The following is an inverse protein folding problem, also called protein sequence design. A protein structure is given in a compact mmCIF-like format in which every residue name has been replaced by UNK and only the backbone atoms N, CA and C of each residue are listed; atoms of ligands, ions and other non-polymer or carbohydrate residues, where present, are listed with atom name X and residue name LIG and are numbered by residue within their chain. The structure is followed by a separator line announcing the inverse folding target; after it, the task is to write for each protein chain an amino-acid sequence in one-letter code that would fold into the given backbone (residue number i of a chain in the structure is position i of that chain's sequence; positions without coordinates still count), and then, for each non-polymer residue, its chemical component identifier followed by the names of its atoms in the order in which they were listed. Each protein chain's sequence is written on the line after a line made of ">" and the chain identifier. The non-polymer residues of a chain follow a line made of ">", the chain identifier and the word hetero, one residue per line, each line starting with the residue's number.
data_IF_817302065088
#
_entry.id   IF_817302065088
#
_cell.length_a   1.000
_cell.length_b   1.000
_cell.length_c   1.000
_cell.angle_alpha   90.00
_cell.angle_beta   90.00
_cell.angle_gamma   90.00
#
_symmetry.space_group_name_H-M   'P 1'
#
loop_
_entity.id
_entity.type
_entity.pdbx_description
1 polymer ?
#
# COMPACT_ATOMS: atom_id res chain seq x y z
N UNK A 1 19.31 53.00 5.25
CA UNK A 1 17.77 52.86 4.44
C UNK A 1 17.27 50.99 5.08
N UNK A 2 16.14 51.83 6.23
CA UNK A 2 15.82 51.05 7.01
C UNK A 2 14.91 49.95 6.22
N UNK A 3 15.10 49.10 6.48
CA UNK A 3 14.51 47.96 5.39
C UNK A 3 13.16 47.63 6.58
N UNK A 4 12.38 47.51 5.71
CA UNK A 4 10.94 47.72 6.18
C UNK A 4 10.22 46.33 6.53
N UNK A 5 10.33 45.73 7.67
CA UNK A 5 9.87 44.63 7.95
C UNK A 5 8.44 43.92 7.19
N UNK A 6 9.02 43.01 6.22
CA UNK A 6 7.61 42.95 5.46
C UNK A 6 6.47 42.71 6.27
N UNK A 7 5.17 42.79 5.78
CA UNK A 7 3.71 42.28 6.62
C UNK A 7 3.56 41.08 7.24
N UNK A 8 3.17 40.80 8.29
CA UNK A 8 2.91 39.60 8.59
C UNK A 8 2.42 38.64 8.11
N UNK A 9 1.17 39.23 7.38
CA UNK A 9 0.19 38.57 6.21
C UNK A 9 1.49 38.11 4.94
N UNK A 10 2.45 38.60 4.66
CA UNK A 10 3.55 38.02 3.74
C UNK A 10 3.95 36.54 3.83
N UNK A 11 3.63 35.79 2.57
CA UNK A 11 3.58 34.49 2.62
C UNK A 11 4.82 33.78 2.85
N UNK A 12 5.89 34.60 2.63
CA UNK A 12 7.17 34.38 2.89
C UNK A 12 7.55 34.36 4.47
N UNK A 13 6.68 35.01 4.96
CA UNK A 13 6.80 35.11 6.53
C UNK A 13 6.10 33.89 7.71
N UNK A 14 5.25 33.20 6.80
CA UNK A 14 4.61 31.91 7.41
C UNK A 14 5.01 31.10 7.50
N UNK A 15 4.80 30.87 8.85
CA UNK A 15 5.31 29.37 9.02
C UNK A 15 5.37 28.25 8.32
N UNK A 16 6.61 27.37 8.56
CA UNK A 16 6.67 26.09 7.22
C UNK A 16 6.85 25.00 8.19
N UNK A 17 5.93 24.02 7.56
CA UNK A 17 5.69 22.56 7.87
C UNK A 17 5.93 21.61 7.31
N UNK A 18 7.24 21.01 7.03
CA UNK A 18 7.23 19.44 5.95
C UNK A 18 6.34 18.61 6.86
N UNK A 19 6.33 17.64 6.16
CA UNK A 19 5.79 16.03 7.05
C UNK A 19 7.32 15.17 7.64
N UNK A 20 8.35 15.50 7.35
CA UNK A 20 9.35 15.34 8.21
C UNK A 20 9.71 15.95 9.54
N UNK A 21 9.19 17.07 9.66
CA UNK A 21 9.32 17.55 11.05
C UNK A 21 8.27 17.31 11.97
N UNK A 22 7.84 15.90 11.97
CA UNK A 22 6.49 15.60 12.70
C UNK A 22 6.70 14.02 12.65
N UNK A 23 7.54 13.36 11.59
CA UNK A 23 7.83 12.16 11.24
C UNK A 23 8.46 11.01 12.24
N UNK A 24 7.66 10.16 12.62
CA UNK A 24 8.42 8.77 13.24
C UNK A 24 9.52 8.24 12.71
N UNK A 25 9.82 8.31 11.26
CA UNK A 25 10.62 7.86 10.67
C UNK A 25 11.83 9.04 10.35
N UNK A 26 12.06 10.28 10.41
CA UNK A 26 13.08 11.00 10.42
C UNK A 26 14.22 11.20 11.81
N UNK A 27 14.87 11.41 11.11
CA UNK A 27 16.17 11.33 12.19
C UNK A 27 15.96 13.09 13.01
N UNK A 28 16.48 12.48 14.15
CA UNK A 28 16.96 13.70 15.23
C UNK A 28 16.99 15.00 14.66
N UNK A 29 18.07 15.31 13.83
CA UNK A 29 18.58 16.44 13.29
C UNK A 29 17.65 17.03 12.19
N UNK A 30 16.66 16.41 11.82
CA UNK A 30 15.51 16.64 11.02
C UNK A 30 13.88 16.83 11.17
N UNK A 31 13.79 16.29 12.77
CA UNK A 31 12.58 16.43 13.27
C UNK A 31 12.54 17.85 14.23
N UNK A 32 11.38 17.91 14.58
CA UNK A 32 11.34 19.15 14.89
C UNK A 32 10.25 19.33 16.27
N UNK A 33 9.61 18.03 16.70
CA UNK A 33 9.31 17.76 17.74
C UNK A 33 9.53 16.13 18.58
N UNK A 34 9.39 16.11 19.68
CA UNK A 34 10.07 14.99 20.73
C UNK A 34 9.42 13.42 19.28
N UNK A 35 10.28 11.88 19.54
CA UNK A 35 9.72 11.00 19.02
C UNK A 35 8.55 10.87 19.50
N UNK A 36 8.04 10.88 21.13
CA UNK A 36 6.81 10.37 21.51
C UNK A 36 5.56 11.27 21.16
N UNK A 37 5.64 12.10 20.74
CA UNK A 37 4.77 13.05 20.06
C UNK A 37 4.82 12.92 18.50
N UNK A 38 5.61 12.24 17.86
CA UNK A 38 6.01 11.87 16.29
C UNK A 38 4.35 11.28 15.50
N UNK A 39 4.43 10.93 14.81
CA UNK A 39 3.14 10.37 13.82
C UNK A 39 3.83 9.57 12.35
N UNK A 40 3.31 8.25 12.46
CA UNK A 40 3.97 7.05 11.24
C UNK A 40 3.43 7.70 9.99
N UNK A 41 4.80 8.18 9.45
CA UNK A 41 4.47 8.12 7.94
C UNK A 41 3.38 9.23 7.44
N UNK A 42 3.74 10.73 8.35
CA UNK A 42 2.71 12.37 7.77
C UNK A 42 2.94 12.19 6.20
N UNK A 43 1.94 12.74 5.69
CA UNK A 43 2.22 13.43 4.66
C UNK A 43 1.10 15.30 4.22
N UNK A 44 1.66 15.85 3.22
CA UNK A 44 1.00 17.07 2.98
C UNK A 44 -0.61 16.84 3.12
N UNK A 45 -1.58 15.98 2.23
CA UNK A 45 -2.50 16.09 2.22
C UNK A 45 -3.34 16.16 3.95
N UNK A 46 -2.71 15.41 4.71
CA UNK A 46 -3.31 14.95 6.13
C UNK A 46 -2.82 16.35 6.72
N UNK A 47 -2.03 16.85 6.80
CA UNK A 47 -1.31 18.71 7.59
C UNK A 47 -2.52 19.41 6.90
N UNK A 48 -2.78 19.78 5.14
CA UNK A 48 -3.99 20.41 4.74
C UNK A 48 -5.62 20.46 6.01
N UNK A 49 -5.40 18.85 6.01
CA UNK A 49 -6.60 18.20 6.29
C UNK A 49 -6.86 18.92 7.39
N UNK A 50 -5.93 18.66 8.62
CA UNK A 50 -6.08 19.26 10.34
C UNK A 50 -5.53 20.90 10.54
N UNK A 51 -5.18 21.54 9.10
CA UNK A 51 -5.09 23.26 8.71
C UNK A 51 -6.73 23.51 8.74
N UNK A 52 -7.06 23.02 7.84
CA UNK A 52 -8.99 23.38 7.46
C UNK A 52 -9.57 22.86 7.92
N UNK A 53 -9.48 22.30 9.17
CA UNK A 53 -10.35 21.85 10.61
C UNK A 53 -10.29 23.22 11.65
N UNK A 54 -9.15 24.22 11.54
CA UNK A 54 -9.04 25.36 11.99
C UNK A 54 -8.89 26.87 11.40
N UNK A 55 -8.73 28.01 11.98
CA UNK A 55 -8.89 29.08 11.33
C UNK A 55 -7.13 29.82 11.01
N UNK A 56 -6.45 29.00 10.74
CA UNK A 56 -5.15 29.01 9.69
C UNK A 56 -4.73 28.97 8.44
N UNK A 57 -5.12 30.06 7.58
CA UNK A 57 -4.58 29.94 6.48
C UNK A 57 -3.42 29.39 6.26
N UNK A 58 -3.41 28.74 4.96
CA UNK A 58 -1.94 27.87 4.51
C UNK A 58 -1.98 27.57 2.94
N UNK A 59 -0.96 27.54 2.83
CA UNK A 59 -0.22 27.31 1.19
C UNK A 59 0.60 26.45 1.07
N UNK A 60 0.65 25.25 -0.11
CA UNK A 60 0.68 24.28 -0.33
C UNK A 60 2.16 24.45 -1.43
N UNK A 61 3.05 24.31 -1.19
CA UNK A 61 4.35 24.00 -1.97
C UNK A 61 5.07 23.06 -2.35
N UNK A 62 5.48 22.86 -3.73
CA UNK A 62 6.10 21.27 -3.67
C UNK A 62 7.54 21.25 -3.66
N UNK A 63 7.84 21.85 -2.77
CA UNK A 63 9.49 21.56 -2.13
C UNK A 63 9.56 20.54 -1.80
N UNK A 64 10.60 19.90 -1.80
CA UNK A 64 11.21 18.90 -0.88
C UNK A 64 12.18 19.17 0.59
N UNK A 65 11.97 18.40 1.54
CA UNK A 65 12.79 18.45 2.24
C UNK A 65 14.37 18.27 2.13
N UNK A 66 14.87 19.02 2.50
CA UNK A 66 16.65 19.31 1.78
C UNK A 66 17.42 18.12 2.80
N UNK A 67 17.10 17.86 3.54
CA UNK A 67 17.59 16.70 4.61
C UNK A 67 17.12 15.65 4.75
N UNK A 68 15.77 15.18 4.25
CA UNK A 68 15.47 14.21 3.67
C UNK A 68 16.03 13.11 2.52
N UNK A 69 16.98 12.07 3.24
CA UNK A 69 18.14 11.38 2.76
C UNK A 69 17.39 10.27 1.58
N UNK A 70 16.21 9.81 1.98
CA UNK A 70 15.34 9.09 1.08
C UNK A 70 14.30 9.40 0.32
N UNK A 71 14.47 10.57 -0.01
CA UNK A 71 13.89 11.55 -1.21
C UNK A 71 12.43 10.82 -1.03
N UNK A 72 11.77 10.17 -0.13
CA UNK A 72 10.45 9.16 -0.24
C UNK A 72 9.93 10.04 -0.67
N UNK A 73 8.95 9.67 -1.74
CA UNK A 73 7.89 9.70 -2.22
C UNK A 73 6.58 10.73 -1.52
N UNK A 74 6.33 10.11 -0.11
CA UNK A 74 5.26 10.16 0.73
C UNK A 74 5.03 11.30 1.44
N UNK A 75 6.72 12.23 1.51
CA UNK A 75 6.70 13.46 2.82
C UNK A 75 7.29 14.89 1.40
N UNK A 76 6.58 14.07 0.12
CA UNK A 76 6.75 15.68 -0.95
C UNK A 76 5.97 16.78 -0.74
N UNK A 77 6.66 17.53 -0.47
CA UNK A 77 6.28 19.51 -0.53
C UNK A 77 6.04 19.90 1.10
N UNK A 78 5.87 20.69 1.42
CA UNK A 78 5.33 20.90 2.70
C UNK A 78 4.54 22.24 2.45
N UNK A 79 3.59 22.73 3.54
CA UNK A 79 2.63 23.89 3.96
C UNK A 79 3.39 24.98 4.40
N UNK A 80 2.90 26.28 3.98
CA UNK A 80 3.13 27.47 4.76
C UNK A 80 1.77 28.06 5.49
N UNK A 81 1.75 28.20 6.93
CA UNK A 81 0.66 28.45 7.92
C UNK A 81 0.91 30.13 8.38
N UNK A 82 -0.24 30.88 7.86
CA UNK A 82 -0.23 32.02 8.58
C UNK A 82 -0.62 31.42 10.20
N UNK A 83 0.01 32.50 11.06
CA UNK A 83 -0.25 32.49 12.78
C UNK A 83 -0.88 33.51 13.17
N UNK A 84 -0.62 34.93 12.55
CA UNK A 84 -1.05 35.76 12.91
C UNK A 84 -1.50 36.68 11.96
N UNK A 85 -2.69 37.70 12.07
CA UNK A 85 -3.60 38.74 11.47
C UNK A 85 -2.13 39.64 10.83
N UNK A 86 -2.80 40.77 10.14
CA UNK A 86 -1.86 41.73 9.69
C UNK A 86 -1.34 42.88 11.41
N UNK A 87 -2.68 43.03 12.10
CA UNK A 87 -2.02 43.53 13.49
C UNK A 87 -1.20 43.31 14.15
N UNK A 88 -1.20 41.72 14.04
CA UNK A 88 0.15 40.92 15.03
C UNK A 88 -1.21 40.05 16.17
N UNK A 89 -2.19 40.28 15.69
CA UNK A 89 -2.91 39.13 16.87
C UNK A 89 -2.87 37.69 16.09
N UNK A 90 -2.95 36.50 17.30
CA UNK A 90 -2.93 35.27 16.50
C UNK A 90 -3.97 34.97 16.13
N UNK A 91 -4.44 34.25 15.34
CA UNK A 91 -5.17 33.64 14.29
C UNK A 91 -6.37 32.49 15.52
N UNK A 92 -5.35 31.59 15.86
CA UNK A 92 -5.63 30.90 16.96
C UNK A 92 -4.81 31.20 18.34
N UNK A 93 -5.58 31.47 19.72
CA UNK A 93 -5.16 31.12 20.47
C UNK A 93 -3.86 30.70 21.34
N UNK A 94 -4.39 29.07 21.02
CA UNK A 94 -3.18 27.96 21.52
C UNK A 94 -2.39 27.74 20.59
N UNK A 95 -2.10 28.02 19.54
CA UNK A 95 -1.25 28.43 18.61
C UNK A 95 -0.60 29.46 17.95
N UNK A 96 0.54 29.70 19.12
CA UNK A 96 0.79 31.02 18.84
C UNK A 96 2.70 31.05 17.95
N UNK A 97 3.03 30.03 18.23
CA UNK A 97 4.44 29.38 18.04
C UNK A 97 4.99 28.09 16.87
N UNK A 98 6.11 28.38 16.20
CA UNK A 98 5.96 27.00 15.79
C UNK A 98 5.91 25.85 16.10
N UNK A 99 6.17 25.35 17.20
CA UNK A 99 6.46 24.34 18.16
C UNK A 99 5.05 23.88 18.34
N UNK A 100 4.32 25.02 18.69
CA UNK A 100 3.24 24.61 19.31
C UNK A 100 2.20 24.03 18.11
N UNK A 101 2.42 24.75 16.62
CA UNK A 101 1.48 24.08 15.68
C UNK A 101 2.21 22.64 15.27
N UNK A 102 3.53 22.48 15.56
CA UNK A 102 4.38 21.28 14.95
C UNK A 102 3.08 20.00 15.62
N UNK A 103 3.11 20.52 16.92
CA UNK A 103 2.81 19.33 18.29
C UNK A 103 1.15 20.02 18.04
N UNK A 104 0.31 20.53 17.49
CA UNK A 104 -0.74 20.83 17.17
C UNK A 104 -1.29 19.49 15.78
N UNK A 105 -1.03 19.99 15.13
CA UNK A 105 -0.76 19.04 13.72
C UNK A 105 -0.85 17.70 14.12
N UNK A 106 0.33 17.21 14.72
CA UNK A 106 0.85 16.04 15.45
C UNK A 106 -0.50 15.36 16.08
N UNK A 107 -0.51 15.86 17.18
CA UNK A 107 -1.47 14.96 17.53
C UNK A 107 -2.82 15.31 17.25
N UNK A 108 -3.35 15.65 16.05
CA UNK A 108 -5.08 15.48 15.06
C UNK A 108 -4.48 14.63 13.84
N UNK A 109 -3.38 14.35 13.27
CA UNK A 109 -2.84 13.06 12.17
C UNK A 109 -3.83 12.02 12.57
N UNK A 110 -3.17 11.59 13.65
CA UNK A 110 -3.92 10.21 14.18
C UNK A 110 -5.55 10.03 14.14
N UNK A 111 -5.93 11.24 14.64
CA UNK A 111 -7.49 11.66 14.67
C UNK A 111 -8.69 11.97 13.30
N UNK A 112 -7.81 11.94 12.63
CA UNK A 112 -8.42 11.96 10.78
C UNK A 112 -9.38 11.18 10.72
N UNK A 113 -10.46 11.05 9.85
CA UNK A 113 -11.08 9.85 9.42
C UNK A 113 -10.27 9.35 8.54
N UNK A 114 -9.42 9.27 8.13
CA UNK A 114 -8.35 9.10 7.16
C UNK A 114 -7.78 7.93 7.49
N UNK A 115 -7.67 8.06 9.27
CA UNK A 115 -6.38 7.46 9.79
C UNK A 115 -6.90 6.15 10.40
N UNK A 116 -7.97 6.68 11.10
CA UNK A 116 -9.12 5.99 11.66
C UNK A 116 -9.78 4.92 11.28
N UNK A 117 -10.31 5.24 9.69
CA UNK A 117 -10.64 4.59 8.63
C UNK A 117 -9.53 3.73 8.65
N UNK A 118 -9.38 2.54 8.75
CA UNK A 118 -8.71 1.41 7.55
C UNK A 118 -9.09 1.69 6.31
N UNK A 119 -8.61 2.05 5.57
CA UNK A 119 -8.87 2.21 4.10
C UNK A 119 -10.05 0.72 4.04
N UNK A 120 -11.30 0.94 4.11
CA UNK A 120 -11.72 -0.28 3.21
C UNK A 120 -12.02 -0.20 1.75
N UNK A 121 -10.52 -0.42 1.09
CA UNK A 121 -10.34 -1.14 0.44
C UNK A 121 -11.15 -2.03 -0.10
N UNK A 122 -12.32 -2.07 -0.81
CA UNK A 122 -13.02 -3.17 -1.53
C UNK A 122 -12.49 -4.54 -1.31
N UNK A 123 -12.39 -5.11 -0.42
CA UNK A 123 -11.40 -6.55 -0.17
C UNK A 123 -11.89 -7.45 -1.19
N UNK A 124 -10.79 -7.15 -2.35
CA UNK A 124 -11.38 -8.64 -3.18
C UNK A 124 -11.60 -9.77 -2.23
N UNK A 125 -11.86 -10.51 -3.16
CA UNK A 125 -12.47 -11.83 -2.87
C UNK A 125 -12.22 -12.77 -3.61
N UNK A 126 -12.15 -13.83 -3.95
CA UNK A 126 -11.82 -15.13 -4.78
C UNK A 126 -12.80 -15.97 -3.80
N UNK A 127 -14.06 -16.66 -4.88
CA UNK A 127 -14.83 -17.87 -4.59
C UNK A 127 -13.47 -18.82 -5.41
N UNK A 128 -13.21 -20.17 -4.39
CA UNK A 128 -12.08 -20.78 -5.06
C UNK A 128 -13.47 -22.30 -5.11
N UNK A 129 -13.53 -23.16 -6.58
CA UNK A 129 -13.85 -24.67 -6.61
C UNK A 129 -12.81 -25.40 -7.27
N UNK A 130 -12.83 -26.88 -6.67
CA UNK A 130 -12.21 -27.27 -7.11
C UNK A 130 -13.35 -27.90 -8.61
N UNK A 131 -12.40 -28.75 -9.92
CA UNK A 131 -13.05 -28.51 -10.64
C UNK A 131 -14.03 -30.38 -11.16
N UNK A 132 -14.46 -30.44 -9.68
CA UNK A 132 -15.24 -31.21 -9.68
C UNK A 132 -16.69 -30.94 -9.37
N UNK A 133 -16.56 -29.67 -9.09
CA UNK A 133 -17.65 -28.71 -8.66
C UNK A 133 -17.48 -28.85 -7.35
N UNK A 134 -16.90 -29.16 -6.26
CA UNK A 134 -16.86 -29.08 -5.04
C UNK A 134 -16.14 -27.68 -4.65
N UNK A 135 -17.17 -26.96 -3.71
CA UNK A 135 -17.21 -25.44 -3.71
C UNK A 135 -15.97 -25.55 -2.81
N UNK A 136 -14.47 -25.30 -2.67
CA UNK A 136 -13.68 -25.50 -1.94
C UNK A 136 -13.76 -24.12 -0.52
N UNK A 137 -14.87 -22.61 -0.92
CA UNK A 137 -14.68 -22.00 -0.26
C UNK A 137 -14.42 -20.76 -0.94
N UNK A 138 -14.01 -19.70 0.16
CA UNK A 138 -13.86 -18.38 0.08
C UNK A 138 -12.72 -17.73 0.96
N UNK A 139 -12.03 -17.22 -0.12
CA UNK A 139 -10.73 -16.21 0.37
C UNK A 139 -11.23 -14.69 0.13
N UNK A 140 -10.49 -14.09 1.43
CA UNK A 140 -10.91 -12.69 1.69
C UNK A 140 -9.59 -12.05 1.86
N UNK A 141 -9.42 -11.26 0.88
CA UNK A 141 -8.28 -10.35 0.82
C UNK A 141 -8.13 -8.97 1.49
N UNK A 142 -7.16 -8.58 2.32
CA UNK A 142 -6.83 -7.32 2.62
C UNK A 142 -5.72 -6.77 1.96
N UNK A 143 -5.69 -5.28 1.18
CA UNK A 143 -5.09 -5.42 0.07
C UNK A 143 -4.01 -3.78 0.98
N UNK A 144 -2.90 -4.01 0.92
CA UNK A 144 -2.21 -2.70 1.76
C UNK A 144 -1.94 -1.74 0.43
N UNK A 145 -2.94 -0.93 0.10
CA UNK A 145 -3.22 0.32 -1.22
C UNK A 145 -2.18 1.34 -0.39
N UNK A 146 -1.90 1.14 1.06
CA UNK A 146 -1.18 2.67 1.43
C UNK A 146 0.43 2.56 0.60
N UNK A 147 0.78 1.29 0.39
CA UNK A 147 2.07 0.52 0.27
C UNK A 147 1.89 0.23 -1.29
N UNK A 148 1.07 -0.41 -1.99
CA UNK A 148 1.24 -1.35 -3.36
C UNK A 148 -0.15 -0.32 -4.02
N UNK A 149 -0.22 0.75 -3.93
CA UNK A 149 -1.60 1.23 -4.61
C UNK A 149 -1.98 0.66 -6.11
N UNK A 150 -0.78 0.88 -6.90
CA UNK A 150 -0.88 0.77 -8.58
C UNK A 150 -1.16 -0.96 -8.29
N UNK A 151 -0.58 -2.02 -7.53
CA UNK A 151 -0.59 -3.39 -7.73
C UNK A 151 -1.36 -3.96 -7.18
N UNK A 152 -2.21 -3.24 -5.78
CA UNK A 152 -3.61 -3.25 -5.22
C UNK A 152 -4.37 -2.98 -6.37
N UNK A 153 -4.61 -1.84 -7.40
CA UNK A 153 -5.66 -1.43 -8.07
C UNK A 153 -5.84 -2.55 -9.29
N UNK A 154 -3.97 -2.95 -9.74
CA UNK A 154 -4.49 -3.88 -11.01
C UNK A 154 -4.94 -5.37 -10.54
N UNK A 155 -4.70 -5.64 -9.13
CA UNK A 155 -5.29 -7.26 -8.46
C UNK A 155 -6.91 -6.51 -8.20
N UNK A 156 -7.00 -5.71 -7.84
CA UNK A 156 -8.93 -5.40 -7.58
C UNK A 156 -9.38 -5.21 -9.03
N UNK A 157 -8.78 -4.41 -10.27
CA UNK A 157 -9.69 -4.65 -11.22
C UNK A 157 -9.59 -6.16 -11.97
N UNK A 158 -8.38 -7.26 -12.11
CA UNK A 158 -8.48 -7.97 -12.37
C UNK A 158 -9.78 -9.01 -11.57
N UNK A 159 -9.98 -8.96 -10.13
CA UNK A 159 -11.02 -9.57 -9.23
C UNK A 159 -12.10 -9.48 -10.38
N UNK A 160 -12.35 -7.82 -10.23
CA UNK A 160 -13.50 -7.24 -10.81
C UNK A 160 -13.78 -7.55 -12.20
N UNK A 161 -12.88 -8.12 -13.26
CA UNK A 161 -12.83 -8.18 -14.62
C UNK A 161 -13.48 -6.90 -15.38
N UNK A 162 -13.10 -5.63 -14.70
CA UNK A 162 -13.74 -4.44 -15.75
C UNK A 162 -12.98 -4.03 -16.91
N UNK A 163 -11.79 -5.01 -17.31
CA UNK A 163 -11.23 -4.99 -18.44
C UNK A 163 -11.55 -5.76 -19.39
N UNK A 164 -12.63 -6.21 -18.87
CA UNK A 164 -13.17 -7.58 -19.99
C UNK A 164 -12.38 -8.73 -19.81
N UNK A 165 -11.38 -8.96 -18.71
CA UNK A 165 -10.77 -9.91 -18.29
C UNK A 165 -10.45 -9.82 -16.72
N UNK A 166 -10.15 -11.20 -16.54
CA UNK A 166 -9.69 -10.87 -15.04
C UNK A 166 -9.53 -12.79 -14.24
N UNK A 167 -9.49 -12.35 -13.01
CA UNK A 167 -9.20 -13.98 -12.54
C UNK A 167 -9.94 -15.04 -12.50
N UNK A 168 -11.68 -14.77 -13.14
CA UNK A 168 -12.48 -15.17 -13.30
C UNK A 168 -12.46 -16.70 -14.48
N UNK A 169 -12.50 -17.98 -14.02
CA UNK A 169 -12.14 -18.79 -14.24
C UNK A 169 -10.55 -19.40 -14.74
N UNK A 170 -9.80 -18.66 -13.98
CA UNK A 170 -8.20 -18.90 -14.00
C UNK A 170 -8.22 -20.51 -12.84
N UNK A 171 -6.83 -20.95 -12.88
CA UNK A 171 -6.32 -21.91 -12.44
C UNK A 171 -5.50 -21.72 -11.31
N UNK A 172 -5.46 -22.30 -10.34
CA UNK A 172 -4.17 -22.52 -9.66
C UNK A 172 -3.08 -23.67 -10.17
N UNK A 173 -2.52 -22.96 -11.02
CA UNK A 173 -1.55 -23.53 -11.91
C UNK A 173 -0.11 -24.74 -11.38
N UNK A 174 0.06 -24.08 -9.93
CA UNK A 174 1.03 -24.48 -8.77
C UNK A 174 0.44 -24.52 -7.41
N UNK A 175 1.11 -25.82 -6.92
CA UNK A 175 0.33 -25.26 -5.50
C UNK A 175 1.73 -26.38 -4.78
N UNK A 176 2.40 -25.65 -4.06
CA UNK A 176 3.44 -26.59 -2.93
C UNK A 176 3.41 -26.56 -1.79
N UNK A 177 2.84 -27.51 -0.89
CA UNK A 177 2.20 -27.58 0.55
C UNK A 177 3.45 -26.98 1.10
N UNK A 178 3.31 -26.36 2.49
CA UNK A 178 4.43 -25.46 3.28
C UNK A 178 5.14 -24.43 2.67
N UNK A 179 4.92 -24.20 1.60
CA UNK A 179 5.35 -23.04 0.59
C UNK A 179 4.19 -21.94 0.56
N UNK A 180 3.90 -22.30 -0.95
CA UNK A 180 2.64 -21.50 -1.78
C UNK A 180 1.86 -22.12 -3.03
N UNK A 181 0.55 -21.23 -3.21
CA UNK A 181 -0.35 -21.29 -4.23
C UNK A 181 0.08 -20.24 -5.15
N UNK A 182 -0.04 -20.33 -6.39
CA UNK A 182 0.44 -19.63 -7.23
C UNK A 182 -1.02 -19.87 -8.59
N UNK A 183 -1.75 -18.88 -9.05
CA UNK A 183 -2.45 -18.37 -9.55
C UNK A 183 -2.09 -17.31 -10.73
N UNK A 184 -3.34 -16.81 -11.43
CA UNK A 184 -4.16 -15.19 -12.60
C UNK A 184 -3.30 -15.38 -13.57
N UNK A 185 -2.78 -16.86 -14.08
CA UNK A 185 -2.66 -16.54 -15.63
C UNK A 185 -3.48 -16.96 -16.38
N UNK A 186 -4.61 -16.15 -16.55
CA UNK A 186 -5.78 -16.29 -17.21
C UNK A 186 -5.91 -16.50 -18.62
N UNK A 187 -4.56 -15.97 -19.49
CA UNK A 187 -4.54 -15.78 -20.69
C UNK A 187 -4.16 -17.36 -21.58
N UNK A 188 -3.57 -18.06 -20.18
CA UNK A 188 -2.48 -19.40 -20.59
C UNK A 188 -3.20 -20.57 -20.33
N UNK A 189 -3.68 -20.59 -18.79
CA UNK A 189 -3.98 -21.34 -17.57
C UNK A 189 -2.22 -21.90 -17.41
N UNK A 190 -1.06 -21.25 -17.78
CA UNK A 190 0.17 -21.97 -17.31
C UNK A 190 0.73 -22.51 -17.74
N UNK A 191 0.01 -22.80 -19.45
CA UNK A 191 0.54 -23.92 -20.51
C UNK A 191 2.08 -23.74 -20.98
N UNK A 192 2.66 -22.13 -21.20
CA UNK A 192 3.33 -21.93 -21.89
C UNK A 192 4.07 -21.11 -21.16
N UNK A 193 4.15 -20.95 -19.54
CA UNK A 193 4.44 -19.96 -18.57
C UNK A 193 4.74 -18.53 -19.11
N UNK A 194 4.44 -18.18 -20.15
CA UNK A 194 4.43 -16.77 -20.67
C UNK A 194 2.70 -15.68 -20.56
N UNK A 195 1.78 -16.43 -20.16
CA UNK A 195 0.45 -15.47 -19.96
C UNK A 195 0.56 -15.17 -18.77
N UNK A 196 -0.71 -13.98 -19.20
CA UNK A 196 -0.78 -13.07 -18.00
C UNK A 196 -0.54 -11.66 -18.22
N UNK A 197 -1.59 -10.81 -17.91
CA UNK A 197 -1.62 -9.37 -18.23
C UNK A 197 -1.76 -8.76 -17.20
N UNK A 198 -1.23 -7.52 -16.72
CA UNK A 198 -2.38 -6.23 -16.12
C UNK A 198 -2.80 -5.33 -17.20
N UNK A 199 -3.76 -4.78 -15.79
CA UNK A 199 -4.41 -3.69 -16.66
C UNK A 199 -3.69 -2.56 -16.96
N UNK A 200 -2.18 -2.40 -16.78
CA UNK A 200 -1.55 -1.17 -17.40
C UNK A 200 -0.79 -1.90 -18.66
N UNK A 201 -1.17 -3.17 -19.19
CA UNK A 201 -0.46 -3.40 -20.07
C UNK A 201 0.44 -5.28 -19.84
N UNK A 202 1.12 -5.63 -20.75
CA UNK A 202 2.00 -7.09 -20.53
C UNK A 202 2.64 -7.13 -19.17
N UNK A 203 3.28 -6.08 -18.34
CA UNK A 203 4.44 -5.43 -17.28
C UNK A 203 4.40 -4.40 -16.99
N UNK A 204 4.17 -4.30 -16.03
CA UNK A 204 4.70 -3.43 -14.80
C UNK A 204 5.47 -3.32 -13.72
N UNK A 205 6.11 -2.43 -13.52
CA UNK A 205 7.46 -1.97 -12.36
C UNK A 205 7.09 -2.98 -10.87
N UNK A 206 8.07 -3.49 -10.34
CA UNK A 206 8.18 -3.54 -8.71
C UNK A 206 7.92 -2.44 -8.12
N UNK A 207 6.72 -2.18 -7.89
CA UNK A 207 5.84 -0.59 -6.49
C UNK A 207 7.21 -0.57 -5.33
N UNK A 208 7.21 -1.44 -4.52
CA UNK A 208 7.91 -1.37 -3.56
C UNK A 208 8.14 -2.71 -2.91
N UNK A 209 9.24 -3.22 -1.58
CA UNK A 209 9.23 -4.35 -0.91
C UNK A 209 9.48 -4.30 0.32
N UNK A 210 8.52 -2.95 1.00
CA UNK A 210 8.36 -2.65 2.67
C UNK A 210 7.86 -3.97 3.35
N UNK A 211 6.16 -4.61 2.43
CA UNK A 211 6.01 -5.94 2.93
C UNK A 211 6.89 -6.89 2.97
N UNK A 212 7.21 -7.93 4.31
CA UNK A 212 7.51 -9.14 3.98
C UNK A 212 7.04 -10.51 3.79
N UNK A 213 7.36 -11.57 3.54
CA UNK A 213 6.72 -12.69 3.55
C UNK A 213 6.74 -13.55 4.82
N UNK A 214 6.36 -13.07 6.14
CA UNK A 214 6.77 -13.28 7.23
C UNK A 214 5.84 -14.06 7.68
N UNK A 215 5.05 -14.52 6.97
CA UNK A 215 3.85 -15.57 7.74
C UNK A 215 2.83 -16.18 6.63
N UNK A 216 2.12 -16.92 6.74
CA UNK A 216 0.66 -17.59 5.87
C UNK A 216 0.21 -16.94 5.72
N UNK A 217 -0.54 -16.78 4.53
CA UNK A 217 -1.64 -15.94 4.08
C UNK A 217 -0.85 -14.68 3.26
N UNK A 218 0.02 -14.35 3.02
CA UNK A 218 0.89 -13.46 2.91
C UNK A 218 0.43 -13.56 1.02
N UNK A 219 -0.72 -12.63 0.40
CA UNK A 219 -0.49 -12.30 -1.08
C UNK A 219 0.62 -11.09 -1.82
N UNK A 220 0.89 -12.15 -2.73
CA UNK A 220 2.00 -11.44 -3.96
C UNK A 220 2.26 -11.73 -5.35
N UNK A 221 2.97 -11.13 -5.74
CA UNK A 221 3.00 -10.91 -7.29
C UNK A 221 4.14 -12.16 -7.50
N UNK A 222 3.86 -13.28 -8.51
CA UNK A 222 4.41 -13.76 -9.35
C UNK A 222 5.01 -12.95 -10.47
N UNK A 223 6.37 -12.72 -10.46
CA UNK A 223 6.63 -12.57 -11.86
C UNK A 223 7.79 -12.93 -12.60
N UNK A 224 8.66 -12.58 -13.59
CA UNK A 224 8.85 -14.19 -14.44
C UNK A 224 10.38 -14.20 -14.29
N UNK A 225 10.98 -13.60 -12.79
CA UNK A 225 12.00 -13.83 -12.20
C UNK A 225 13.30 -12.88 -13.19
N UNK A 226 12.84 -12.09 -13.35
CA UNK A 226 13.84 -10.40 -13.60
C UNK A 226 12.69 -9.60 -12.89
N UNK A 227 13.72 -8.14 -12.37
CA UNK A 227 12.56 -7.14 -11.84
C UNK A 227 11.64 -6.32 -12.80
N UNK A 228 11.07 -6.15 -12.87
CA UNK A 228 10.19 -5.23 -13.51
C UNK A 228 9.09 -6.04 -13.94
N UNK A 229 8.72 -7.19 -13.74
CA UNK A 229 7.96 -7.82 -14.82
C UNK A 229 6.20 -8.37 -13.83
N UNK A 230 6.07 -7.77 -13.10
CA UNK A 230 4.54 -8.03 -12.30
C UNK A 230 3.58 -7.70 -13.34
N UNK A 231 2.62 -8.81 -13.92
CA UNK A 231 1.37 -8.91 -14.56
C UNK A 231 0.12 -8.97 -13.89
N UNK A 232 -0.59 -10.30 -14.05
CA UNK A 232 -1.67 -10.92 -13.22
C UNK A 232 -0.91 -12.22 -12.10
N UNK A 233 -0.17 -12.92 -12.29
CA UNK A 233 0.49 -13.85 -11.32
C UNK A 233 0.24 -13.43 -10.07
N UNK A 234 0.14 -13.96 -9.30
CA UNK A 234 0.02 -14.48 -7.90
C UNK A 234 0.47 -15.37 -7.41
N UNK A 235 1.08 -15.03 -6.13
CA UNK A 235 0.67 -16.16 -4.93
C UNK A 235 0.50 -16.05 -3.42
N UNK A 236 0.01 -17.16 -2.88
CA UNK A 236 -0.69 -16.81 -1.45
C UNK A 236 0.60 -17.74 -0.68
N UNK A 237 0.67 -17.32 0.35
CA UNK A 237 2.26 -18.04 1.16
C UNK A 237 1.02 -19.01 2.09
N UNK A 238 1.69 -20.38 2.30
CA UNK A 238 1.31 -20.97 3.27
C UNK A 238 2.13 -21.63 4.32
N UNK A 239 2.95 -20.70 4.56
CA UNK A 239 4.41 -20.84 5.49
C UNK A 239 5.06 -19.38 5.25
N UNK A 240 6.28 -18.68 6.14
CA UNK A 240 7.13 -17.81 6.29
C UNK A 240 7.52 -18.20 4.90
N UNK A 241 8.14 -17.03 4.37
CA UNK A 241 9.08 -17.49 2.78
C UNK A 241 9.85 -16.15 2.68
N UNK A 242 10.30 -15.55 3.52
CA UNK A 242 11.82 -14.38 3.84
C UNK A 242 12.32 -14.26 2.82
N UNK A 243 12.87 -15.57 2.05
CA UNK A 243 13.85 -15.63 1.17
C UNK A 243 13.01 -14.91 -0.16
N UNK A 244 11.71 -14.48 -0.28
CA UNK A 244 11.22 -14.02 -1.39
C UNK A 244 11.00 -12.65 -1.17
N UNK A 245 11.66 -11.72 -0.19
CA UNK A 245 11.49 -10.30 -0.09
C UNK A 245 12.61 -9.87 -0.93
N UNK A 246 12.43 -8.67 -1.04
CA UNK A 246 13.12 -7.77 -1.98
C UNK A 246 13.54 -8.68 -3.53
N UNK A 247 12.41 -9.64 -4.01
CA UNK A 247 12.22 -10.16 -5.07
C UNK A 247 11.18 -10.27 -5.74
N UNK A 248 9.96 -10.15 -4.94
CA UNK A 248 8.35 -10.41 -4.94
C UNK A 248 7.59 -9.24 -4.22
N UNK A 249 6.85 -8.39 -5.20
CA UNK A 249 6.15 -7.06 -4.41
C UNK A 249 4.79 -8.10 -3.41
N UNK A 250 4.86 -8.07 -2.33
CA UNK A 250 3.81 -8.31 -1.42
C UNK A 250 2.84 -7.35 -1.29
N UNK A 251 1.90 -7.31 -1.84
CA UNK A 251 0.58 -6.47 -1.71
C UNK A 251 -0.38 -6.43 -0.66
N UNK A 252 -1.14 -7.46 -0.09
CA UNK A 252 -1.86 -8.17 0.58
C UNK A 252 -1.89 -9.29 1.49
N UNK A 253 -3.07 -9.29 2.46
CA UNK A 253 -2.70 -10.46 3.05
C UNK A 253 -4.23 -11.49 3.41
N UNK A 254 -4.71 -12.50 3.83
CA UNK A 254 -5.26 -13.29 3.83
C UNK A 254 -6.59 -13.04 5.14
N UNK A 255 -7.64 -12.26 5.52
CA UNK A 255 -8.33 -11.97 6.39
C UNK A 255 -9.17 -13.06 6.79
N UNK A 256 -9.67 -13.74 6.03
CA UNK A 256 -10.53 -14.52 5.74
C UNK A 256 -10.79 -15.97 4.62
N UNK A 257 -11.26 -17.40 5.57
CA UNK A 257 -11.53 -18.34 4.06
C UNK A 257 -9.74 -19.58 4.67
N UNK A 258 -9.52 -19.17 5.84
CA UNK A 258 -8.00 -20.13 5.76
C UNK A 258 -8.50 -21.88 5.72
N UNK A 259 -9.53 -22.09 6.05
CA UNK A 259 -9.76 -23.35 6.21
C UNK A 259 -9.78 -23.65 4.42
N UNK A 260 -10.34 -22.91 3.62
CA UNK A 260 -9.97 -22.69 1.90
C UNK A 260 -8.80 -22.86 1.66
N UNK A 261 -8.35 -22.10 2.25
CA UNK A 261 -6.59 -22.08 1.79
C UNK A 261 -5.89 -23.33 2.00
N UNK A 262 -6.33 -23.80 3.75
CA UNK A 262 -6.23 -25.20 3.69
C UNK A 262 -6.44 -26.59 2.67
N UNK A 263 -7.33 -25.91 2.08
CA UNK A 263 -8.24 -26.89 1.25
C UNK A 263 -7.23 -27.33 -0.11
N UNK A 264 -6.96 -25.64 -0.43
CA UNK A 264 -6.51 -25.47 -1.26
C UNK A 264 -4.82 -26.09 -1.44
N UNK A 265 -3.94 -26.03 -0.24
CA UNK A 265 -2.73 -26.51 0.02
C UNK A 265 -2.34 -28.55 -0.04
N UNK A 266 -3.78 -28.99 0.47
CA UNK A 266 -4.20 -30.23 0.53
C UNK A 266 -4.28 -30.71 -0.65
N UNK A 267 -4.64 -30.18 -1.48
CA UNK A 267 -4.55 -30.60 -3.39
C UNK A 267 -3.41 -30.67 -4.18
N UNK A 268 -2.11 -29.88 -3.02
CA UNK A 268 -0.89 -30.03 -3.85
C UNK A 268 -0.33 -30.95 -3.75
N UNK A 269 0.89 -31.11 -4.32
CA UNK A 269 1.71 -32.44 -4.63
C UNK A 269 3.23 -31.97 -4.61
N UNK A 270 4.29 -32.40 -3.86
CA UNK A 270 5.44 -32.04 -4.05
C UNK A 270 6.21 -33.06 -5.37
N UNK A 271 5.60 -33.04 -6.62
CA UNK A 271 6.11 -33.73 -7.40
C UNK A 271 6.57 -32.38 -8.63
N UNK A 272 7.77 -33.29 -9.15
CA UNK A 272 8.33 -32.01 -10.85
C UNK A 272 9.77 -32.33 -10.42
N UNK A 273 10.84 -31.95 -11.35
CA UNK A 273 12.26 -31.49 -11.22
C UNK A 273 12.61 -29.90 -10.93
N UNK A 274 13.32 -29.30 -10.45
CA UNK A 274 13.91 -27.81 -10.17
C UNK A 274 12.76 -26.73 -9.66
N UNK A 275 12.68 -25.98 -10.48
CA UNK A 275 11.91 -25.08 -10.27
C UNK A 275 9.86 -25.17 -10.42
N UNK A 276 9.92 -26.21 -11.52
CA UNK A 276 8.95 -26.94 -11.65
C UNK A 276 8.13 -27.69 -10.75
N UNK A 277 8.25 -28.08 -9.32
CA UNK A 277 7.41 -28.67 -8.25
C UNK A 277 6.32 -28.18 -8.03
N UNK A 278 5.49 -28.80 -7.82
CA UNK A 278 4.26 -27.97 -7.10
C UNK A 278 2.84 -28.25 -7.95
N UNK A 279 2.15 -29.56 -8.15
CA UNK A 279 1.08 -29.83 -8.99
C UNK A 279 0.02 -29.70 -8.17
N UNK A 280 -0.97 -29.99 -8.81
CA UNK A 280 -2.18 -30.14 -8.00
C UNK A 280 -2.84 -31.70 -8.51
N UNK A 281 -3.54 -31.97 -7.33
CA UNK A 281 -4.20 -33.68 -7.56
C UNK A 281 -5.54 -33.78 -8.27
N UNK A 282 -6.04 -32.27 -8.23
CA UNK A 282 -7.34 -31.74 -8.65
C UNK A 282 -6.88 -30.48 -9.47
N UNK A 283 -7.82 -29.70 -10.45
CA UNK A 283 -7.63 -28.92 -11.28
C UNK A 283 -8.33 -28.25 -10.18
N UNK A 284 -7.72 -26.86 -9.38
CA UNK A 284 -8.30 -25.71 -8.90
C UNK A 284 -8.81 -24.77 -10.09
N UNK A 285 -9.96 -24.30 -9.65
CA UNK A 285 -10.51 -22.66 -10.05
C UNK A 285 -10.82 -21.44 -9.74
N UNK A 286 -10.78 -20.54 -9.52
CA UNK A 286 -11.21 -19.24 -9.24
C UNK A 286 -12.22 -19.71 -9.96
N UNK A 287 -13.86 -19.75 -8.98
CA UNK A 287 -15.25 -19.70 -9.83
C UNK A 287 -15.83 -18.59 -10.05
N UNK A 288 -15.59 -17.96 -8.89
CA UNK A 288 -15.85 -16.49 -8.84
C UNK A 288 -15.31 -15.47 -8.72
N UNK A 289 -14.88 -14.57 -8.43
CA UNK A 289 -14.09 -13.41 -8.27
C UNK A 289 -14.91 -11.86 -7.90
N UNK A 290 -13.98 -10.80 -7.11
CA UNK A 290 -14.65 -9.56 -6.76
C UNK A 290 -14.04 -8.75 -5.69
N UNK A 291 -14.89 -7.80 -5.70
CA UNK A 291 -14.52 -6.98 -4.85
C UNK A 291 -15.56 -6.72 -3.72
N UNK A 292 -15.74 -6.43 -2.57
CA UNK A 292 -16.82 -6.02 -1.81
C UNK A 292 -17.07 -4.72 -1.26
#
# INVERSE_FOLDING_TARGET
>A
MDVKKKPKSDQLRWVVIYPAYISKKTLVEGRRIPLAEAVDAPNVPEIVDVLNSIPLPNLVETKMYPRDQLRSTLCQGRVRVQLFSEDGTPLVPEITTRQALYKHVAKLIPMLKTRQQKPVVAAPQATVAAADGANLGRLVFELDTELCPKTCENFASLCRGTQGFGYEGSIFYRVVPGFCACSGDFETQNKDRKGGRSIYGKWFDDENFDKSHDKRGVLSMDNFGWPNTNSSRFFVTFDECRWMDGYHVAFGELVSGWDTLDAVENLGVIEGYGRQKGRTTKEIVISKCGTL
#
